data_IF_219568813552
#
_entry.id   IF_219568813552
#
_cell.length_a   1.000
_cell.length_b   1.000
_cell.length_c   1.000
_cell.angle_alpha   90.00
_cell.angle_beta   90.00
_cell.angle_gamma   90.00
#
_symmetry.space_group_name_H-M   'P 1'
#
loop_
_entity.id
_entity.type
_entity.pdbx_description
1 polymer ?
#
# COMPACT_ATOMS: atom_id res chain seq x y z
N UNK A 1 -8.51 12.43 -11.33
CA UNK A 1 -8.48 11.55 -11.31
C UNK A 1 -7.04 10.69 -10.93
N UNK A 2 -5.89 10.88 -12.39
CA UNK A 2 -4.47 10.64 -12.53
C UNK A 2 -3.81 10.85 -11.25
N UNK A 3 -3.27 11.94 -10.56
CA UNK A 3 -2.40 12.74 -9.60
C UNK A 3 -2.89 11.86 -8.41
N UNK A 4 -4.33 11.65 -8.07
CA UNK A 4 -4.65 10.82 -6.80
C UNK A 4 -4.21 9.84 -6.73
N UNK A 5 -4.24 8.59 -7.76
CA UNK A 5 -4.41 7.19 -8.08
C UNK A 5 -2.31 7.26 -8.16
N UNK A 6 -1.75 8.10 -8.91
CA UNK A 6 -0.12 7.83 -8.78
C UNK A 6 0.30 8.32 -7.36
N UNK A 7 0.40 9.68 -6.58
CA UNK A 7 0.39 9.71 -5.23
C UNK A 7 0.14 8.51 -4.35
N UNK A 8 -1.21 8.14 -4.45
CA UNK A 8 -1.71 6.52 -3.81
C UNK A 8 -0.46 5.54 -4.42
N UNK A 9 -0.68 4.95 -5.67
CA UNK A 9 0.22 4.23 -6.10
C UNK A 9 1.65 4.12 -5.35
N UNK A 10 2.28 5.31 -5.37
CA UNK A 10 3.75 5.98 -4.56
C UNK A 10 3.63 5.17 -2.81
N UNK A 11 2.75 5.57 -2.24
CA UNK A 11 2.95 4.80 -0.86
C UNK A 11 2.52 3.37 -0.69
N UNK A 12 1.50 2.89 -1.49
CA UNK A 12 1.39 1.72 -1.73
C UNK A 12 2.62 0.45 -1.59
N UNK A 13 3.31 1.16 -2.92
CA UNK A 13 4.68 0.75 -2.92
C UNK A 13 5.91 0.99 -2.28
N UNK A 14 5.96 1.53 -1.15
CA UNK A 14 6.55 1.42 0.03
C UNK A 14 6.05 0.61 1.12
N UNK A 15 4.84 0.01 0.87
CA UNK A 15 4.07 -0.54 1.84
C UNK A 15 4.16 -2.30 1.38
N UNK A 16 3.82 -2.44 0.37
CA UNK A 16 3.89 -3.77 -0.24
C UNK A 16 5.19 -4.48 -0.35
N UNK A 17 5.80 -5.62 0.38
CA UNK A 17 6.78 -6.22 0.32
C UNK A 17 7.00 -6.76 -1.36
N UNK A 18 8.17 -7.11 -2.04
CA UNK A 18 9.90 -6.46 -1.29
C UNK A 18 10.17 -4.94 -1.88
N UNK A 19 10.03 -3.91 -0.56
CA UNK A 19 10.16 -2.82 -1.05
C UNK A 19 11.41 -2.55 -0.43
N UNK A 20 12.16 -1.65 -0.83
CA UNK A 20 14.11 -1.66 -0.45
C UNK A 20 13.90 -1.27 0.61
N UNK A 21 12.64 0.14 0.86
CA UNK A 21 12.58 0.54 2.14
C UNK A 21 12.14 -0.11 3.34
N UNK A 22 11.53 -1.00 3.09
CA UNK A 22 11.25 -2.25 3.99
C UNK A 22 11.96 -3.28 4.36
N UNK A 23 12.84 -3.28 3.33
CA UNK A 23 14.01 -4.48 3.71
C UNK A 23 15.70 -3.51 4.71
N UNK A 24 15.50 -2.37 4.42
CA UNK A 24 16.60 -1.33 5.10
C UNK A 24 15.43 -1.36 6.22
N UNK A 25 14.57 -1.01 6.83
CA UNK A 25 13.98 -1.08 8.18
C UNK A 25 13.56 -2.23 8.79
N UNK A 26 14.00 -3.42 8.36
CA UNK A 26 14.64 -4.77 9.02
C UNK A 26 15.88 -5.35 9.03
N UNK A 27 16.67 -4.42 8.36
CA UNK A 27 18.02 -4.53 8.83
C UNK A 27 18.34 -3.50 9.83
N UNK A 28 17.66 -2.20 9.87
CA UNK A 28 17.87 -1.19 11.21
C UNK A 28 17.28 -1.99 12.29
N UNK A 29 16.48 -2.47 12.23
CA UNK A 29 15.46 -3.16 13.62
C UNK A 29 15.97 -4.36 13.72
N UNK A 30 16.62 -5.37 13.71
CA UNK A 30 17.17 -6.41 13.43
C UNK A 30 16.22 -7.35 13.54
N UNK A 31 14.94 -7.23 12.86
CA UNK A 31 14.17 -7.99 12.83
C UNK A 31 14.32 -8.87 11.56
N UNK A 32 13.62 -10.20 10.99
CA UNK A 32 13.54 -11.18 10.28
C UNK A 32 13.00 -10.44 9.11
N UNK A 33 13.73 -10.30 8.15
CA UNK A 33 12.84 -9.65 6.77
C UNK A 33 11.91 -10.18 6.06
N UNK A 34 11.73 -11.70 6.66
CA UNK A 34 10.54 -12.53 5.56
C UNK A 34 9.49 -12.44 6.96
N UNK A 35 9.71 -12.02 8.10
CA UNK A 35 9.04 -12.12 9.16
C UNK A 35 7.97 -10.40 9.03
N UNK A 36 8.52 -9.96 8.70
CA UNK A 36 8.16 -8.10 8.63
C UNK A 36 7.97 -8.08 6.82
N UNK A 37 7.63 -8.99 5.86
CA UNK A 37 7.21 -9.03 5.07
C UNK A 37 5.71 -9.70 4.92
N UNK A 38 5.45 -10.67 5.46
CA UNK A 38 4.42 -11.14 5.73
C UNK A 38 3.27 -10.09 6.68
N UNK A 39 4.09 -9.30 7.38
CA UNK A 39 3.40 -8.28 8.87
C UNK A 39 2.90 -7.31 7.30
N UNK A 40 3.49 -7.04 6.68
CA UNK A 40 3.65 -5.93 5.29
C UNK A 40 2.11 -6.19 4.43
N UNK A 41 1.77 -7.52 4.03
CA UNK A 41 0.45 -7.75 3.61
C UNK A 41 -0.62 -7.20 3.74
N UNK A 42 -0.63 -7.17 5.28
CA UNK A 42 -2.25 -7.18 5.74
C UNK A 42 -2.52 -5.41 5.89
N UNK A 43 -1.19 -4.30 5.99
CA UNK A 43 -1.51 -2.97 6.00
C UNK A 43 -1.59 -2.38 4.18
N UNK A 44 -0.75 -3.66 3.78
CA UNK A 44 -0.90 -3.19 1.86
C UNK A 44 -2.12 -3.78 1.66
N UNK A 45 -2.95 -4.54 2.14
CA UNK A 45 -4.73 -4.77 1.29
C UNK A 45 -4.98 -4.01 1.63
N UNK A 46 -4.99 -3.83 2.86
CA UNK A 46 -6.43 -2.19 3.83
C UNK A 46 -6.30 -1.15 3.00
N UNK A 47 -4.95 -0.88 2.43
CA UNK A 47 -4.55 0.44 1.62
C UNK A 47 -5.23 0.31 0.09
N UNK A 48 -5.01 -0.41 -0.10
CA UNK A 48 -5.20 -1.13 -1.53
C UNK A 48 -6.48 -1.26 -1.39
N UNK A 49 -7.55 -2.33 -0.90
CA UNK A 49 -8.78 -1.87 -0.94
C UNK A 49 -9.53 -1.05 -0.22
N UNK A 50 -9.43 0.20 0.45
CA UNK A 50 -9.69 1.10 0.77
C UNK A 50 -9.23 2.35 -0.15
N UNK A 51 -8.93 2.67 -1.51
CA UNK A 51 -8.18 3.34 -2.78
C UNK A 51 -8.96 2.46 -3.68
N UNK A 52 -9.25 1.43 -4.11
CA UNK A 52 -9.99 0.48 -4.60
C UNK A 52 -11.52 0.63 -4.59
N UNK A 53 -11.98 0.73 -2.99
CA UNK A 53 -13.44 0.81 -3.01
C UNK A 53 -13.82 2.22 -3.07
N UNK A 54 -13.03 3.66 -2.01
CA UNK A 54 -13.23 5.53 -2.47
C UNK A 54 -13.34 5.36 -4.18
N UNK A 55 -12.27 4.98 -4.84
CA UNK A 55 -12.66 5.38 -6.35
C UNK A 55 -13.72 4.83 -7.05
N UNK A 56 -13.66 3.54 -6.65
CA UNK A 56 -15.70 2.62 -7.43
C UNK A 56 -16.69 3.39 -6.63
N UNK A 57 -16.56 3.81 -5.09
CA UNK A 57 -17.54 4.23 -4.73
C UNK A 57 -18.23 6.01 -5.25
N UNK A 58 -17.06 6.65 -5.61
CA UNK A 58 -16.85 8.08 -6.07
C UNK A 58 -17.70 7.80 -7.64
N UNK A 59 -17.15 7.03 -8.11
CA UNK A 59 -17.61 6.40 -9.71
C UNK A 59 -18.82 6.34 -9.93
N UNK A 60 -19.72 5.47 -8.73
CA UNK A 60 -20.83 5.21 -8.54
C UNK A 60 -22.18 5.99 -8.61
N UNK A 61 -21.43 6.85 -7.59
CA UNK A 61 -22.02 8.37 -7.20
C UNK A 61 -21.89 9.46 -7.73
N UNK A 62 -20.94 9.72 -8.44
CA UNK A 62 -20.92 10.99 -9.55
C UNK A 62 -21.58 10.12 -11.14
N UNK A 63 -21.73 9.13 -11.72
CA UNK A 63 -22.74 8.81 -12.49
C UNK A 63 -23.99 9.07 -12.39
N UNK A 64 -24.90 8.97 -11.10
CA UNK A 64 -26.01 9.46 -11.02
C UNK A 64 -26.33 11.23 -11.15
#
# INVERSE_FOLDING_TARGET
>A
MIVGTVAAAGTLSIMIPPSVVMMVYGIITETSIGGLFIAGILPGLVTALSFAGITMFWTRCIRC
#
